data_IF_553969941445
#
_entry.id   IF_553969941445
#
_cell.length_a   1.000
_cell.length_b   1.000
_cell.length_c   1.000
_cell.angle_alpha   90.00
_cell.angle_beta   90.00
_cell.angle_gamma   90.00
#
_symmetry.space_group_name_H-M   'P 1'
#
loop_
_entity.id
_entity.type
_entity.pdbx_description
1 polymer ?
#
# COMPACT_ATOMS: atom_id res chain seq x y z
N UNK A 1 -14.22 22.30 1.15
CA UNK A 1 -13.52 21.35 0.50
C UNK A 1 -13.40 20.04 0.52
N UNK A 2 -14.57 19.68 0.30
CA UNK A 2 -15.55 18.62 0.00
C UNK A 2 -16.32 18.26 -1.10
N UNK A 3 -16.53 19.27 -1.97
CA UNK A 3 -17.03 18.90 -3.39
C UNK A 3 -16.47 17.95 -3.88
N UNK A 4 -14.80 18.59 -4.56
CA UNK A 4 -14.20 18.36 -5.20
C UNK A 4 -13.98 16.25 -5.77
N UNK A 5 -13.69 15.39 -4.56
CA UNK A 5 -14.14 14.39 -4.69
C UNK A 5 -15.37 13.09 -5.21
N UNK A 6 -16.00 13.92 -4.83
CA UNK A 6 -17.64 13.61 -5.38
C UNK A 6 -17.90 13.52 -6.92
N UNK A 7 -17.40 14.63 -7.28
CA UNK A 7 -17.38 15.35 -8.62
C UNK A 7 -16.32 13.70 -9.73
N UNK A 8 -15.38 13.79 -8.95
CA UNK A 8 -14.00 12.63 -9.96
C UNK A 8 -14.58 11.21 -10.05
N UNK A 9 -15.51 11.01 -8.88
CA UNK A 9 -16.33 9.32 -8.71
C UNK A 9 -17.23 9.34 -10.02
N UNK A 10 -17.98 10.68 -9.81
CA UNK A 10 -19.02 10.52 -10.79
C UNK A 10 -18.42 10.00 -12.33
N UNK A 11 -17.45 11.37 -12.45
CA UNK A 11 -17.07 10.95 -14.01
C UNK A 11 -15.89 9.80 -13.80
N UNK A 12 -15.53 9.22 -13.18
CA UNK A 12 -15.02 7.86 -12.94
C UNK A 12 -16.17 7.00 -13.39
N UNK A 13 -17.34 6.91 -12.74
CA UNK A 13 -18.01 5.65 -13.15
C UNK A 13 -19.07 6.42 -14.85
N UNK A 14 -19.22 7.33 -15.31
CA UNK A 14 -19.35 7.52 -16.42
C UNK A 14 -18.93 6.57 -17.54
N UNK A 15 -17.48 6.08 -17.01
CA UNK A 15 -17.01 5.40 -18.59
C UNK A 15 -17.19 3.33 -17.71
N UNK A 16 -18.15 3.42 -16.79
CA UNK A 16 -19.00 1.82 -16.74
C UNK A 16 -19.67 1.37 -17.90
N UNK A 17 -19.63 0.78 -18.68
CA UNK A 17 -20.62 0.37 -19.36
C UNK A 17 -21.24 -1.85 -18.76
N UNK A 18 -22.41 -1.59 -18.58
CA UNK A 18 -22.94 -2.82 -18.49
C UNK A 18 -23.43 -3.64 -19.91
N UNK A 19 -22.77 -4.63 -20.09
CA UNK A 19 -23.00 -5.50 -21.23
C UNK A 19 -23.91 -6.56 -21.25
N UNK A 20 -24.22 -7.10 -20.23
CA UNK A 20 -25.52 -7.41 -20.24
C UNK A 20 -26.82 -6.99 -20.26
N UNK A 21 -27.61 -7.93 -20.71
CA UNK A 21 -28.90 -7.11 -20.73
C UNK A 21 -29.90 -7.43 -19.52
N UNK A 22 -30.62 -6.84 -19.46
CA UNK A 22 -31.93 -6.86 -18.20
C UNK A 22 -31.32 -6.33 -16.76
N UNK A 23 -29.99 -5.49 -16.29
CA UNK A 23 -29.68 -5.56 -15.49
C UNK A 23 -30.54 -4.68 -14.68
N UNK A 24 -30.59 -4.38 -13.55
CA UNK A 24 -31.36 -3.78 -12.96
C UNK A 24 -30.82 -2.23 -12.30
N UNK A 25 -31.31 -1.08 -12.38
CA UNK A 25 -31.43 -0.08 -11.23
C UNK A 25 -30.29 -0.57 -10.12
N UNK A 26 -30.71 -1.62 -9.40
CA UNK A 26 -30.30 -1.62 -8.13
C UNK A 26 -29.12 -2.36 -8.07
N UNK A 27 -28.59 -3.61 -9.12
CA UNK A 27 -27.58 -4.03 -9.32
C UNK A 27 -26.63 -3.34 -9.96
N UNK A 28 -27.10 -2.66 -10.91
CA UNK A 28 -25.98 -1.74 -11.57
C UNK A 28 -24.87 -0.54 -10.44
N UNK A 29 -25.99 -0.28 -9.39
CA UNK A 29 -25.80 0.94 -7.96
C UNK A 29 -24.70 -0.37 -7.62
N UNK A 30 -25.15 -1.86 -6.96
CA UNK A 30 -24.37 -2.51 -5.99
C UNK A 30 -22.82 -2.92 -6.46
N UNK A 31 -23.04 -3.02 -8.15
CA UNK A 31 -21.97 -3.14 -8.84
C UNK A 31 -21.10 -2.38 -8.62
N UNK A 32 -21.91 -0.94 -9.45
CA UNK A 32 -20.31 0.54 -9.20
C UNK A 32 -20.19 0.57 -7.56
N UNK A 33 -20.56 0.71 -6.86
CA UNK A 33 -20.11 0.68 -5.50
C UNK A 33 -19.19 -0.06 -5.14
N UNK A 34 -19.34 -1.46 -5.25
CA UNK A 34 -17.91 -2.48 -5.04
C UNK A 34 -16.78 -2.10 -5.58
N UNK A 35 -16.88 -1.64 -7.59
CA UNK A 35 -16.19 -0.88 -8.19
C UNK A 35 -14.77 -0.13 -7.61
N UNK A 36 -15.99 0.82 -6.98
CA UNK A 36 -15.27 2.21 -6.29
C UNK A 36 -14.63 1.96 -4.93
N UNK A 37 -15.46 0.62 -4.20
CA UNK A 37 -14.71 0.60 -2.53
C UNK A 37 -13.27 -0.13 -3.01
N UNK A 38 -12.94 -1.42 -4.25
CA UNK A 38 -11.62 -1.67 -4.77
C UNK A 38 -11.37 -0.81 -5.27
N UNK A 39 -11.63 -0.12 -5.72
CA UNK A 39 -10.56 1.17 -6.36
C UNK A 39 -9.81 2.10 -5.34
N UNK A 40 -10.92 2.50 -4.09
CA UNK A 40 -9.90 3.27 -3.16
C UNK A 40 -9.15 2.35 -2.32
N UNK A 41 -9.64 1.36 -2.08
CA UNK A 41 -8.47 0.04 -1.57
C UNK A 41 -7.13 0.10 -1.91
N UNK A 42 -7.40 0.10 -3.33
CA UNK A 42 -6.16 -0.03 -3.94
C UNK A 42 -5.27 1.12 -3.61
N UNK A 43 -5.66 1.91 -3.79
CA UNK A 43 -4.97 3.40 -3.59
C UNK A 43 -4.88 3.66 -2.33
N UNK A 44 -5.47 3.05 -1.31
CA UNK A 44 -4.91 2.93 0.16
C UNK A 44 -4.09 1.81 0.50
N UNK A 45 -3.29 0.98 -0.19
CA UNK A 45 -2.71 0.15 -0.79
C UNK A 45 -1.28 0.62 -1.10
N UNK A 46 -1.23 0.95 -2.02
CA UNK A 46 -0.51 2.34 -2.73
C UNK A 46 0.07 3.46 -2.25
N UNK A 47 -0.48 3.88 -1.06
CA UNK A 47 0.01 5.02 -0.28
C UNK A 47 0.91 4.41 0.80
N UNK A 48 1.33 2.97 0.88
CA UNK A 48 2.13 3.07 1.94
C UNK A 48 3.66 3.12 1.75
N UNK A 49 4.29 3.79 2.08
CA UNK A 49 5.67 4.28 2.10
C UNK A 49 6.71 2.98 2.08
N UNK A 50 7.40 2.87 1.08
CA UNK A 50 8.35 1.79 1.55
C UNK A 50 9.26 2.16 2.32
N UNK A 51 9.48 1.25 3.54
CA UNK A 51 9.77 1.35 4.79
C UNK A 51 11.68 2.39 4.35
N UNK A 52 11.79 2.95 4.75
CA UNK A 52 13.05 3.95 4.31
C UNK A 52 14.00 2.65 5.38
N UNK A 53 14.83 2.35 4.88
CA UNK A 53 15.87 1.52 5.32
C UNK A 53 16.47 2.01 6.09
N UNK A 54 16.14 2.04 7.52
CA UNK A 54 16.66 2.80 8.82
C UNK A 54 18.23 2.08 8.97
N UNK A 55 19.16 2.90 9.26
CA UNK A 55 20.34 2.66 9.34
C UNK A 55 20.73 1.88 10.76
N UNK A 56 19.53 2.07 11.96
CA UNK A 56 19.25 1.15 12.84
C UNK A 56 18.64 -0.24 12.47
N UNK A 57 17.97 -0.22 11.30
CA UNK A 57 17.80 -2.02 11.12
C UNK A 57 19.01 -2.41 10.24
N UNK A 58 19.61 -1.58 9.46
CA UNK A 58 21.36 -2.29 9.13
C UNK A 58 22.01 -2.84 10.22
N UNK A 59 22.39 -1.90 11.12
CA UNK A 59 23.16 -2.68 12.77
C UNK A 59 22.31 -3.77 13.36
N UNK A 60 21.20 -3.94 13.72
CA UNK A 60 21.06 -4.74 13.97
C UNK A 60 20.96 -6.62 13.69
N UNK A 61 21.78 -6.60 12.11
CA UNK A 61 22.53 -7.31 11.59
C UNK A 61 23.76 -7.74 12.15
N UNK A 62 24.30 -6.80 12.43
CA UNK A 62 26.10 -6.96 12.56
C UNK A 62 25.62 -7.54 14.11
N UNK A 63 24.83 -7.52 15.07
CA UNK A 63 24.77 -7.81 16.43
C UNK A 63 24.19 -9.11 16.37
N UNK A 64 23.83 -10.14 14.93
CA UNK A 64 23.97 -11.43 15.49
C UNK A 64 24.51 -12.12 14.59
N UNK A 65 25.48 -11.63 13.71
CA UNK A 65 26.46 -12.23 13.43
C UNK A 65 27.41 -12.97 14.57
N UNK A 66 27.77 -14.56 14.63
CA UNK A 66 29.07 -14.78 15.92
C UNK A 66 29.73 -14.28 15.37
N UNK A 67 30.39 -13.69 17.16
CA UNK A 67 31.27 -13.31 17.36
C UNK A 67 32.26 -13.81 17.49
N UNK A 68 33.51 -13.48 16.30
CA UNK A 68 34.86 -14.34 16.42
C UNK A 68 35.56 -14.33 17.57
N UNK A 69 35.68 -15.98 18.12
CA UNK A 69 36.09 -15.14 19.72
C UNK A 69 37.75 -15.37 19.19
N UNK A 70 38.85 -14.60 20.02
CA UNK A 70 40.40 -14.04 19.68
C UNK A 70 40.56 -12.93 20.05
N UNK A 71 42.17 -13.19 20.49
CA UNK A 71 42.96 -12.00 21.25
C UNK A 71 43.19 -10.57 20.10
N UNK A 72 42.62 -9.51 20.47
CA UNK A 72 42.29 -8.67 19.90
C UNK A 72 40.79 -8.32 19.04
N UNK A 73 40.47 -9.05 18.86
CA UNK A 73 39.41 -9.23 17.70
C UNK A 73 37.98 -8.50 18.26
N UNK A 74 37.73 -8.12 19.90
CA UNK A 74 36.82 -7.12 20.40
C UNK A 74 36.85 -5.82 20.18
N UNK A 75 38.09 -5.23 20.03
CA UNK A 75 38.96 -4.12 19.97
C UNK A 75 38.14 -3.40 18.50
N UNK A 76 38.10 -4.22 17.50
CA UNK A 76 37.81 -4.20 16.20
C UNK A 76 36.28 -3.77 15.85
N UNK A 77 35.47 -4.12 16.60
CA UNK A 77 33.51 -4.41 16.94
C UNK A 77 33.17 -2.82 17.20
N UNK A 78 33.56 -2.05 17.50
CA UNK A 78 33.57 -1.20 18.30
C UNK A 78 33.77 0.38 17.36
N UNK A 79 34.98 0.53 16.29
CA UNK A 79 35.10 1.82 15.35
C UNK A 79 34.73 1.23 13.92
#
# INVERSE_FOLDING_TARGET
>A
MADNTAHSDAESAADIRFVTPDVSAEEAAAVTAVLLAAIDEGEAEASVPEPVRDHWVRSGGALRAPFQTGHGRWQRAGR
#
